data_IF_684481583775
#
_entry.id   IF_684481583775
#
_cell.length_a   1.000
_cell.length_b   1.000
_cell.length_c   1.000
_cell.angle_alpha   90.00
_cell.angle_beta   90.00
_cell.angle_gamma   90.00
#
_symmetry.space_group_name_H-M   'P 1'
#
loop_
_entity.id
_entity.type
_entity.pdbx_description
1 polymer ?
#
# COMPACT_ATOMS: atom_id res chain seq x y z
N UNK A 1 -18.74 16.79 -14.07
CA UNK A 1 -17.06 15.73 -13.43
C UNK A 1 -17.22 14.26 -14.02
N UNK A 2 -16.48 13.90 -14.39
CA UNK A 2 -16.51 12.35 -14.93
C UNK A 2 -16.56 11.80 -13.61
N UNK A 3 -18.11 10.39 -13.35
CA UNK A 3 -17.95 9.58 -11.96
C UNK A 3 -16.51 9.14 -11.77
N UNK A 4 -15.07 9.06 -12.73
CA UNK A 4 -14.08 8.37 -12.20
C UNK A 4 -13.14 9.80 -11.25
N UNK A 5 -13.35 10.57 -11.65
CA UNK A 5 -12.72 11.97 -10.95
C UNK A 5 -13.55 12.42 -9.59
N UNK A 6 -14.94 11.92 -9.17
CA UNK A 6 -14.99 12.12 -7.97
C UNK A 6 -14.79 10.78 -7.36
N UNK A 7 -14.62 9.38 -7.52
CA UNK A 7 -13.69 8.25 -7.05
C UNK A 7 -12.64 8.78 -6.99
N UNK A 8 -11.59 9.31 -7.26
CA UNK A 8 -10.38 9.48 -7.47
C UNK A 8 -10.23 10.71 -6.45
N UNK A 9 -11.15 11.40 -6.00
CA UNK A 9 -11.39 12.47 -5.25
C UNK A 9 -11.70 12.20 -3.87
N UNK A 10 -12.31 11.26 -3.74
CA UNK A 10 -12.89 10.59 -3.18
C UNK A 10 -12.06 9.77 -2.03
N UNK A 11 -10.96 9.27 -2.87
CA UNK A 11 -9.65 8.21 -2.40
C UNK A 11 -8.70 9.11 -1.46
N UNK A 12 -8.85 10.45 -2.50
CA UNK A 12 -7.51 11.46 -1.89
C UNK A 12 -8.20 11.94 -0.63
N UNK A 13 -9.01 12.61 -0.56
CA UNK A 13 -10.02 12.88 0.58
C UNK A 13 -9.79 11.87 2.06
N UNK A 14 -10.53 10.79 1.59
CA UNK A 14 -10.33 9.76 2.58
C UNK A 14 -8.93 9.27 2.96
N UNK A 15 -7.81 8.95 1.91
CA UNK A 15 -6.43 9.15 2.55
C UNK A 15 -5.89 10.19 3.87
N UNK A 16 -5.87 11.53 3.14
CA UNK A 16 -5.70 12.75 3.42
C UNK A 16 -6.67 12.60 5.19
N UNK A 17 -7.90 12.29 5.26
CA UNK A 17 -8.33 12.57 6.47
C UNK A 17 -7.92 11.24 7.55
N UNK A 18 -7.75 10.03 7.21
CA UNK A 18 -7.27 9.03 7.52
C UNK A 18 -5.83 9.14 8.20
N UNK A 19 -4.95 10.19 7.13
CA UNK A 19 -3.09 10.39 7.37
C UNK A 19 -3.51 11.23 9.04
N UNK A 20 -4.56 12.33 9.10
CA UNK A 20 -4.68 13.80 9.65
C UNK A 20 -5.18 13.21 10.96
N UNK A 21 -6.19 11.55 10.80
CA UNK A 21 -6.66 11.14 11.97
C UNK A 21 -5.41 10.58 12.66
N UNK A 22 -5.06 9.43 12.13
CA UNK A 22 -4.11 8.51 12.70
C UNK A 22 -2.95 9.09 12.68
N UNK A 23 -2.20 10.01 11.98
CA UNK A 23 -0.48 10.71 12.11
C UNK A 23 0.39 9.53 11.30
N UNK A 24 1.62 10.75 11.14
CA UNK A 24 2.32 9.81 10.31
C UNK A 24 3.05 9.19 10.55
N UNK A 25 3.57 9.00 11.82
CA UNK A 25 4.50 8.21 12.36
C UNK A 25 3.31 7.18 12.71
N UNK A 26 2.58 6.86 12.65
CA UNK A 26 1.69 5.47 12.74
C UNK A 26 1.44 4.88 11.52
N UNK A 27 1.26 5.78 10.34
CA UNK A 27 1.18 5.46 8.98
C UNK A 27 2.01 4.72 8.38
N UNK A 28 3.27 5.51 8.72
CA UNK A 28 4.75 4.71 8.25
C UNK A 28 5.24 3.48 9.31
N UNK A 29 4.89 3.19 10.28
CA UNK A 29 5.27 2.74 11.19
C UNK A 29 4.49 1.00 10.42
N UNK A 30 3.32 1.36 10.12
CA UNK A 30 2.23 0.47 9.85
C UNK A 30 2.77 0.00 8.60
N UNK A 31 3.40 1.01 7.68
CA UNK A 31 3.90 0.17 6.13
C UNK A 31 4.95 -0.32 6.34
N UNK A 32 5.96 -0.11 7.26
CA UNK A 32 7.00 -1.03 8.20
C UNK A 32 7.04 -2.16 8.33
N UNK A 33 6.23 -2.37 9.48
CA UNK A 33 5.16 -3.46 10.27
C UNK A 33 5.23 -4.24 8.76
N UNK A 34 4.27 -4.01 7.76
CA UNK A 34 3.76 -5.26 6.34
C UNK A 34 5.07 -5.62 6.10
N UNK A 35 6.19 -4.68 5.74
CA UNK A 35 7.44 -4.67 5.02
C UNK A 35 8.49 -5.75 5.83
N UNK A 36 8.26 -5.52 7.05
CA UNK A 36 9.11 -6.49 8.12
C UNK A 36 8.19 -7.79 7.99
N UNK A 37 7.45 -8.14 8.19
CA UNK A 37 6.10 -9.40 8.27
C UNK A 37 6.36 -10.39 7.21
N UNK A 38 6.51 -9.77 5.84
CA UNK A 38 6.73 -9.91 4.91
C UNK A 38 8.22 -10.68 4.83
N UNK A 39 9.12 -10.05 5.04
CA UNK A 39 10.39 -10.57 4.91
C UNK A 39 11.01 -11.55 6.31
N UNK A 40 10.18 -11.32 7.21
CA UNK A 40 9.98 -12.23 8.42
C UNK A 40 9.36 -13.41 7.73
N UNK A 41 8.38 -13.45 7.36
CA UNK A 41 7.63 -14.77 6.91
C UNK A 41 8.15 -15.64 5.29
N UNK A 42 8.99 -14.65 5.13
CA UNK A 42 10.15 -15.54 3.38
C UNK A 42 11.27 -15.95 4.35
N UNK A 43 11.72 -15.40 5.37
CA UNK A 43 13.07 -15.91 5.97
C UNK A 43 12.44 -17.04 7.23
N UNK A 44 11.67 -17.20 8.14
CA UNK A 44 11.28 -18.24 8.91
C UNK A 44 9.74 -19.09 8.37
N UNK A 45 9.54 -18.76 7.52
CA UNK A 45 8.29 -19.44 7.11
C UNK A 45 8.37 -20.87 6.03
N UNK A 46 9.51 -21.29 6.17
CA UNK A 46 10.06 -22.24 5.91
C UNK A 46 10.66 -23.22 6.72
N UNK A 47 11.35 -23.09 7.77
CA UNK A 47 11.92 -23.41 8.93
C UNK A 47 10.36 -23.64 9.78
N UNK A 48 9.39 -22.69 10.02
CA UNK A 48 7.91 -22.76 11.01
C UNK A 48 7.14 -23.87 10.14
N UNK A 49 7.36 -24.19 8.61
CA UNK A 49 6.64 -24.84 8.04
C UNK A 49 6.84 -26.31 8.19
N UNK A 50 8.00 -26.47 8.47
CA UNK A 50 8.75 -28.06 8.96
C UNK A 50 8.59 -28.37 10.67
N UNK A 51 8.16 -27.65 11.24
CA UNK A 51 7.71 -27.60 12.91
C UNK A 51 6.23 -28.04 12.87
N UNK A 52 5.31 -27.86 11.78
CA UNK A 52 4.03 -28.40 11.92
C UNK A 52 3.78 -29.75 11.81
N UNK A 53 2.94 -30.34 12.39
CA UNK A 53 2.25 -31.44 12.31
C UNK A 53 1.51 -31.31 11.09
N UNK A 54 1.84 -31.81 9.86
CA UNK A 54 1.57 -31.30 8.71
C UNK A 54 2.28 -32.64 7.77
N UNK A 55 2.34 -33.94 8.12
CA UNK A 55 3.22 -35.05 7.87
C UNK A 55 1.78 -35.89 6.33
N UNK A 56 2.85 -36.04 5.37
CA UNK A 56 2.18 -36.78 4.80
C UNK A 56 1.76 -35.46 3.45
N UNK A 57 1.17 -34.47 3.72
CA UNK A 57 1.14 -33.39 2.96
C UNK A 57 1.88 -33.05 2.25
N UNK A 58 1.64 -32.00 0.72
CA UNK A 58 2.41 -31.77 -0.19
C UNK A 58 3.45 -30.35 0.83
N UNK A 59 4.68 -30.94 -0.15
CA UNK A 59 5.67 -29.93 0.74
C UNK A 59 5.05 -28.09 0.38
N UNK A 60 4.80 -28.12 -0.97
CA UNK A 60 4.08 -26.59 -1.30
C UNK A 60 2.74 -26.37 -0.53
N UNK A 61 1.80 -27.07 0.43
CA UNK A 61 0.99 -26.69 1.25
C UNK A 61 1.44 -26.70 2.70
N UNK A 62 2.52 -27.44 2.88
CA UNK A 62 3.79 -27.09 4.25
C UNK A 62 3.88 -25.75 4.17
N UNK A 63 5.19 -25.39 2.84
CA UNK A 63 5.89 -24.03 3.26
C UNK A 63 4.88 -22.82 3.20
N UNK A 64 3.64 -23.35 2.34
CA UNK A 64 2.66 -21.98 2.17
C UNK A 64 1.94 -21.61 3.75
N UNK A 65 1.38 -22.55 4.44
CA UNK A 65 0.95 -22.70 5.73
C UNK A 65 2.06 -21.89 6.78
N UNK A 66 3.80 -22.15 6.48
CA UNK A 66 4.61 -21.66 7.13
C UNK A 66 4.76 -20.50 7.53
N UNK A 67 5.10 -20.34 5.75
CA UNK A 67 4.94 -18.89 5.48
C UNK A 67 3.53 -17.05 6.12
N UNK A 68 2.13 -18.31 5.93
CA UNK A 68 1.21 -17.68 6.14
C UNK A 68 0.97 -17.28 8.26
N UNK A 69 1.31 -18.05 8.39
CA UNK A 69 1.29 -18.61 10.47
C UNK A 69 2.04 -17.38 10.54
N UNK A 70 4.20 -17.38 10.19
CA UNK A 70 4.56 -16.41 10.57
C UNK A 70 4.37 -14.98 9.79
N UNK A 71 3.72 -14.48 8.73
CA UNK A 71 3.26 -13.74 8.25
C UNK A 71 2.38 -12.91 9.55
N UNK A 72 0.86 -13.51 9.99
CA UNK A 72 0.31 -12.97 10.66
C UNK A 72 0.72 -13.16 11.88
N UNK A 73 1.79 -13.69 12.58
CA UNK A 73 2.15 -13.96 14.42
C UNK A 73 2.87 -12.27 13.99
N UNK A 74 3.95 -12.04 13.00
CA UNK A 74 4.55 -11.28 12.89
C UNK A 74 3.80 -9.65 12.63
N UNK A 75 3.06 -9.42 11.76
CA UNK A 75 2.04 -8.42 11.74
C UNK A 75 1.37 -7.90 13.36
N UNK A 76 0.85 -9.22 13.90
CA UNK A 76 0.14 -8.92 15.34
C UNK A 76 0.96 -8.19 15.77
N UNK A 77 2.18 -8.92 16.35
CA UNK A 77 3.27 -8.84 17.02
C UNK A 77 3.50 -7.21 16.79
N UNK A 78 4.20 -6.58 15.75
CA UNK A 78 4.62 -5.16 15.52
C UNK A 78 3.80 -4.45 15.26
N UNK A 79 2.36 -5.18 15.03
CA UNK A 79 0.96 -4.06 15.40
C UNK A 79 0.71 -3.46 16.88
N UNK A 80 1.39 -4.40 17.51
CA UNK A 80 1.14 -3.88 19.31
C UNK A 80 2.46 -2.77 19.29
N UNK A 81 3.60 -3.09 18.62
CA UNK A 81 4.40 -1.87 18.68
C UNK A 81 3.92 -0.59 18.06
N UNK A 82 3.51 -0.38 16.85
CA UNK A 82 2.78 0.41 16.35
C UNK A 82 1.67 1.23 16.61
N UNK A 83 0.62 0.19 17.53
CA UNK A 83 0.11 0.97 18.46
C UNK A 83 0.46 1.72 19.63
N UNK A 84 2.09 0.94 19.79
CA UNK A 84 2.62 2.33 21.49
C UNK A 84 2.98 3.02 20.91
N UNK A 85 4.10 3.33 19.79
CA UNK A 85 4.98 4.27 19.72
C UNK A 85 4.19 5.72 19.28
N UNK A 86 2.84 5.57 18.57
CA UNK A 86 2.33 7.10 18.62
C UNK A 86 1.58 8.14 19.69
N UNK A 87 1.75 6.74 21.24
CA UNK A 87 1.68 7.72 22.25
C UNK A 87 2.69 8.40 22.72
N UNK A 88 3.85 7.95 22.47
CA UNK A 88 5.05 8.56 22.75
C UNK A 88 5.07 9.91 22.21
N UNK A 89 4.83 9.81 21.15
CA UNK A 89 5.23 11.20 20.17
C UNK A 89 3.60 12.21 20.75
N UNK A 90 2.50 11.87 21.63
CA UNK A 90 1.82 12.05 21.95
C UNK A 90 2.08 13.21 23.26
N UNK A 91 2.77 11.60 23.60
CA UNK A 91 3.58 12.12 25.06
C UNK A 91 4.40 13.66 25.11
N UNK A 92 4.95 13.50 24.08
CA UNK A 92 6.03 14.71 23.85
C UNK A 92 5.31 15.73 22.89
N UNK A 93 4.00 15.90 22.85
CA UNK A 93 3.33 17.13 22.47
C UNK A 93 3.21 17.53 20.97
N UNK A 94 4.31 16.62 20.37
CA UNK A 94 4.27 16.85 18.64
C UNK A 94 3.18 16.30 18.02
N UNK A 95 2.00 16.11 18.57
CA UNK A 95 0.95 15.64 18.05
C UNK A 95 0.07 16.30 16.61
N UNK A 96 0.35 17.84 16.88
CA UNK A 96 -0.07 18.68 15.86
C UNK A 96 0.71 18.45 14.49
N UNK A 97 1.80 18.19 14.65
CA UNK A 97 3.16 18.34 13.33
C UNK A 97 2.86 16.52 13.08
N UNK A 98 2.83 15.49 13.72
CA UNK A 98 2.45 14.03 13.37
C UNK A 98 1.11 13.99 12.36
N UNK A 99 0.08 14.87 13.19
CA UNK A 99 -1.21 14.45 11.78
C UNK A 99 -0.84 16.00 10.39
N UNK A 100 -0.53 16.32 10.74
CA UNK A 100 0.00 17.37 9.83
C UNK A 100 0.56 16.67 8.55
N UNK A 101 1.94 15.98 8.60
CA UNK A 101 2.49 15.37 8.47
C UNK A 101 1.79 14.11 8.01
N UNK A 102 0.89 13.35 8.45
CA UNK A 102 -0.27 12.37 8.36
C UNK A 102 -0.62 12.49 7.21
N UNK A 103 -1.21 14.00 6.89
CA UNK A 103 -2.23 14.75 5.76
C UNK A 103 -1.54 14.23 4.60
N UNK A 104 -0.10 14.97 4.79
CA UNK A 104 1.03 14.92 3.41
C UNK A 104 1.27 13.75 3.16
N UNK A 105 1.60 12.59 3.51
CA UNK A 105 1.68 11.33 3.48
C UNK A 105 0.71 10.46 2.59
N UNK A 106 -1.19 11.25 3.30
CA UNK A 106 -1.89 10.54 3.04
C UNK A 106 -2.46 11.41 1.72
N UNK A 107 -1.86 12.54 1.21
CA UNK A 107 -1.73 12.88 -0.20
C UNK A 107 -1.10 11.67 -1.54
N UNK A 108 0.24 11.68 -0.71
CA UNK A 108 1.40 10.78 -1.42
C UNK A 108 0.73 9.62 -1.58
N UNK A 109 -0.07 8.88 -0.71
CA UNK A 109 -0.20 7.16 -0.63
C UNK A 109 -1.59 7.48 -1.52
N UNK A 110 -2.49 8.89 -1.33
CA UNK A 110 -3.54 8.77 -2.88
C UNK A 110 -3.15 8.56 -4.08
N UNK A 111 -2.29 9.61 -4.12
CA UNK A 111 -1.37 9.67 -5.28
C UNK A 111 -0.62 8.55 -5.67
N UNK A 112 -0.04 8.03 -5.24
CA UNK A 112 0.49 6.50 -5.51
C UNK A 112 -0.76 5.70 -5.67
N UNK A 113 -1.80 5.42 -5.32
CA UNK A 113 -2.51 4.15 -5.46
C UNK A 113 -3.61 5.01 -6.71
N UNK A 114 -3.59 6.29 -7.01
CA UNK A 114 -4.10 6.86 -8.50
C UNK A 114 -3.24 6.50 -9.66
N UNK A 115 -1.50 6.46 -9.29
CA UNK A 115 -0.99 6.05 -10.56
C UNK A 115 -0.80 4.32 -10.75
N UNK A 116 -1.13 3.75 -9.67
CA UNK A 116 -1.14 2.33 -9.86
C UNK A 116 -2.50 1.62 -10.56
N UNK A 117 -3.84 2.17 -10.20
CA UNK A 117 -4.53 2.53 -10.83
C UNK A 117 -4.78 2.47 -12.22
N UNK A 118 -4.12 3.66 -12.73
CA UNK A 118 -3.33 4.27 -14.12
C UNK A 118 -2.87 2.77 -14.87
N UNK A 119 -2.08 2.61 -14.41
CA UNK A 119 -0.93 1.64 -14.76
C UNK A 119 -2.01 -0.21 -15.49
N UNK A 120 -2.77 -0.08 -14.32
CA UNK A 120 -3.72 -1.39 -14.23
C UNK A 120 -4.83 -0.96 -15.16
N UNK A 121 -5.40 0.10 -15.65
CA UNK A 121 -6.32 0.36 -16.74
C UNK A 121 -5.81 0.52 -17.98
N UNK A 122 -4.56 1.12 -17.55
CA UNK A 122 -3.68 1.23 -19.34
C UNK A 122 -3.19 -0.44 -19.75
N UNK A 123 -3.02 -1.95 -19.03
CA UNK A 123 -2.88 -2.92 -19.50
C UNK A 123 -4.34 -3.51 -19.48
N UNK A 124 -5.34 -2.98 -19.85
CA UNK A 124 -6.59 -3.48 -19.84
C UNK A 124 -7.36 -3.08 -20.94
N UNK A 125 -8.19 -3.46 -21.46
CA UNK A 125 -9.61 -2.59 -22.84
C UNK A 125 -10.35 -1.03 -22.70
N UNK A 126 -9.89 -1.29 -20.62
CA UNK A 126 -10.78 -0.16 -20.54
C UNK A 126 -10.65 1.30 -20.44
N UNK A 127 -9.13 1.79 -21.12
CA UNK A 127 -8.73 2.70 -21.82
C UNK A 127 -9.65 3.59 -22.44
N UNK A 128 -10.11 2.75 -23.45
CA UNK A 128 -11.14 3.31 -24.41
C UNK A 128 -12.38 3.49 -24.32
N UNK A 129 -12.88 3.39 -22.83
CA UNK A 129 -13.73 3.76 -22.51
C UNK A 129 -14.44 5.25 -22.30
N UNK A 130 -15.43 5.45 -22.19
CA UNK A 130 -15.91 7.16 -22.83
C UNK A 130 -15.72 7.74 -20.72
N UNK A 131 -15.83 6.73 -19.83
CA UNK A 131 -15.79 7.15 -18.37
C UNK A 131 -14.01 7.42 -18.12
N UNK A 132 -13.41 6.92 -18.95
CA UNK A 132 -12.07 7.22 -18.78
C UNK A 132 -11.31 8.49 -19.32
N UNK A 133 -11.66 8.30 -20.81
CA UNK A 133 -11.50 9.88 -21.94
C UNK A 133 -11.59 10.74 -21.67
N UNK A 134 -13.01 11.15 -20.86
CA UNK A 134 -13.56 12.15 -19.98
C UNK A 134 -13.07 12.46 -18.82
N UNK A 135 -12.30 11.54 -18.21
CA UNK A 135 -11.60 11.90 -16.64
C UNK A 135 -10.38 12.90 -17.09
N UNK A 136 -10.25 14.35 -16.52
CA UNK A 136 -9.07 14.74 -16.19
C UNK A 136 -8.02 14.35 -15.60
N UNK A 137 -8.10 13.60 -14.01
CA UNK A 137 -7.80 13.36 -13.61
C UNK A 137 -7.11 11.49 -13.55
N UNK A 138 -7.67 10.73 -15.00
CA UNK A 138 -6.87 10.07 -15.57
C UNK A 138 -6.09 10.31 -16.37
N UNK A 139 -6.63 11.66 -17.16
CA UNK A 139 -5.50 12.32 -18.45
C UNK A 139 -4.21 12.59 -17.64
N UNK A 140 -4.35 13.46 -16.21
CA UNK A 140 -3.27 14.06 -15.49
C UNK A 140 -2.33 12.41 -14.55
N UNK A 141 -2.30 11.59 -14.49
CA UNK A 141 -2.59 10.70 -14.40
C UNK A 141 -1.18 10.10 -15.07
N UNK A 142 -1.73 9.60 -16.03
CA UNK A 142 -1.55 9.31 -17.52
C UNK A 142 0.05 10.41 -18.00
N UNK A 143 -0.54 11.31 -17.87
CA UNK A 143 1.06 12.67 -18.24
C UNK A 143 1.86 12.54 -16.86
N UNK A 144 1.22 11.92 -15.87
CA UNK A 144 2.50 12.00 -14.32
C UNK A 144 3.27 10.35 -14.97
N UNK A 145 2.97 9.40 -15.49
CA UNK A 145 3.43 8.25 -15.28
C UNK A 145 4.25 8.58 -16.51
N UNK A 146 3.97 9.26 -17.33
CA UNK A 146 4.72 9.16 -18.55
C UNK A 146 6.37 9.76 -18.36
N UNK A 147 6.08 11.12 -17.54
CA UNK A 147 7.48 11.82 -16.52
C UNK A 147 7.83 10.52 -15.74
N UNK A 148 7.37 10.11 -15.33
CA UNK A 148 7.87 8.51 -14.32
C UNK A 148 8.53 7.69 -15.20
N UNK A 149 8.51 7.12 -16.43
CA UNK A 149 8.62 6.74 -17.25
C UNK A 149 9.98 6.07 -17.26
N UNK A 150 11.34 6.80 -16.79
CA UNK A 150 12.40 6.20 -16.64
C UNK A 150 12.32 5.28 -15.34
N UNK A 151 11.91 5.71 -14.35
CA UNK A 151 11.58 4.76 -12.91
C UNK A 151 10.55 3.44 -13.27
N UNK A 152 10.09 3.29 -14.08
CA UNK A 152 8.98 2.54 -14.50
C UNK A 152 10.05 1.18 -15.32
N UNK A 153 8.94 0.34 -14.51
CA UNK A 153 9.80 -1.35 -14.86
C UNK A 153 9.53 -1.26 -16.46
N UNK A 154 10.03 -2.27 -17.51
CA UNK A 154 10.45 -2.09 -18.67
C UNK A 154 8.76 -2.63 -19.21
N UNK A 155 8.26 -3.81 -18.28
CA UNK A 155 6.80 -4.73 -18.84
C UNK A 155 6.02 -3.74 -18.05
N UNK A 156 5.76 -1.74 -17.57
CA UNK A 156 4.48 -0.98 -17.78
C UNK A 156 5.37 -0.34 -18.37
N UNK A 157 6.39 0.09 -18.81
CA UNK A 157 6.54 1.40 -19.76
C UNK A 157 5.82 1.31 -21.46
N UNK A 158 6.01 -0.16 -21.52
CA UNK A 158 5.40 -0.60 -22.82
C UNK A 158 4.13 -0.21 -23.25
N UNK A 159 3.28 -0.13 -22.04
CA UNK A 159 1.64 0.15 -22.18
C UNK A 159 1.48 1.76 -22.03
N UNK A 160 2.51 2.19 -21.83
CA UNK A 160 1.93 3.91 -21.70
C UNK A 160 1.96 4.46 -23.33
N UNK A 161 1.33 5.55 -23.35
CA UNK A 161 1.50 6.25 -24.80
C UNK A 161 2.52 6.91 -25.08
#
# INVERSE_FOLDING_TARGET
>A
MALLDTFFLIGLLVSISLGLWRGFVYEVLAVLNWLLALLLAQWLGEDVGHWLPLDGQPLALVRVVGYVLVFVVSVFVGGLVVWAIPKLVEQAGLRPVDRMLGGAFGVLRAVILMLALTVGVLMTSFRQSAWWEESRAAHASTWALQQLKPLLPAGVAQYLP
#
